data_IF_572328588577
#
_entry.id   IF_572328588577
#
_cell.length_a   1.000
_cell.length_b   1.000
_cell.length_c   1.000
_cell.angle_alpha   90.00
_cell.angle_beta   90.00
_cell.angle_gamma   90.00
#
_symmetry.space_group_name_H-M   'P 1'
#
loop_
_entity.id
_entity.type
_entity.pdbx_description
1 polymer ?
#
# COMPACT_ATOMS: atom_id res chain seq x y z
N UNK A 1 -0.85 6.52 -9.76
CA UNK A 1 0.84 6.54 -9.70
C UNK A 1 1.22 6.46 -10.82
N UNK A 2 2.26 7.05 -11.20
CA UNK A 2 3.06 7.02 -12.58
C UNK A 2 4.06 7.37 -12.28
N UNK A 3 5.07 6.72 -13.32
CA UNK A 3 6.93 6.40 -13.40
C UNK A 3 7.32 8.10 -13.75
N UNK A 4 8.18 8.95 -13.31
CA UNK A 4 8.37 10.01 -13.70
C UNK A 4 9.70 9.54 -14.78
N UNK A 5 10.69 8.86 -14.48
CA UNK A 5 11.66 8.71 -15.02
C UNK A 5 12.60 7.36 -14.61
N UNK A 6 12.70 6.76 -15.86
CA UNK A 6 13.19 5.23 -15.69
C UNK A 6 15.04 5.29 -16.30
N UNK A 7 16.24 4.74 -15.73
CA UNK A 7 16.85 4.57 -15.80
C UNK A 7 17.56 3.13 -16.19
N UNK A 8 18.52 2.71 -16.55
CA UNK A 8 18.95 1.40 -16.79
C UNK A 8 18.32 0.64 -18.04
N UNK A 9 18.92 -0.69 -18.31
CA UNK A 9 18.59 -2.01 -19.20
C UNK A 9 17.86 -2.82 -19.10
N UNK A 10 16.64 -3.44 -19.78
CA UNK A 10 16.24 -4.35 -19.54
C UNK A 10 16.29 -5.29 -20.87
N UNK A 11 16.43 -6.40 -20.36
CA UNK A 11 16.25 -7.42 -18.94
C UNK A 11 17.53 -6.46 -18.30
N UNK A 12 17.20 -6.76 -16.72
CA UNK A 12 18.12 -6.10 -15.55
C UNK A 12 17.75 -5.09 -14.53
N UNK A 13 18.18 -4.74 -13.96
CA UNK A 13 17.81 -4.20 -12.88
C UNK A 13 17.83 -2.58 -13.17
N UNK A 14 16.58 -1.66 -13.38
CA UNK A 14 16.04 -0.67 -13.73
C UNK A 14 16.27 0.65 -12.38
N UNK A 15 16.28 1.69 -12.14
CA UNK A 15 16.09 2.22 -11.46
C UNK A 15 14.94 3.46 -11.84
N UNK A 16 13.71 3.47 -11.19
CA UNK A 16 12.51 4.31 -11.48
C UNK A 16 11.89 4.84 -10.24
N UNK A 17 11.98 6.21 -11.00
CA UNK A 17 11.59 7.28 -10.01
C UNK A 17 9.84 7.55 -10.36
N UNK A 18 9.36 7.18 -9.15
CA UNK A 18 7.37 7.14 -9.03
C UNK A 18 7.07 8.04 -8.66
N UNK A 19 6.34 8.72 -8.94
CA UNK A 19 4.97 9.41 -7.96
C UNK A 19 4.13 9.14 -7.88
N UNK A 20 3.47 8.97 -6.82
CA UNK A 20 2.25 9.18 -6.32
C UNK A 20 1.52 9.91 -5.13
N UNK A 21 0.97 11.07 -5.76
CA UNK A 21 0.22 12.27 -5.05
C UNK A 21 1.32 12.87 -4.45
N UNK A 22 1.69 13.52 -3.68
CA UNK A 22 3.05 14.61 -2.74
C UNK A 22 3.90 13.72 -2.85
N UNK A 23 3.76 12.51 -2.56
CA UNK A 23 5.50 11.28 -2.50
C UNK A 23 5.78 11.06 -3.32
N UNK A 24 7.09 11.37 -3.99
CA UNK A 24 8.14 10.69 -4.67
C UNK A 24 9.06 9.85 -4.38
N UNK A 25 9.44 8.73 -5.16
CA UNK A 25 10.25 7.77 -4.54
C UNK A 25 11.10 7.25 -5.83
N UNK A 26 12.76 6.87 -5.36
CA UNK A 26 13.12 6.00 -6.87
C UNK A 26 13.40 4.63 -5.90
N UNK A 27 12.94 3.47 -6.59
CA UNK A 27 13.19 1.98 -6.50
C UNK A 27 13.79 1.15 -7.39
N UNK A 28 14.81 0.44 -7.07
CA UNK A 28 15.04 -0.25 -7.86
C UNK A 28 14.68 -1.29 -8.08
N UNK A 29 14.09 -1.90 -9.53
CA UNK A 29 13.34 -3.19 -9.93
C UNK A 29 14.21 -3.83 -10.86
N UNK A 30 13.98 -5.26 -10.48
CA UNK A 30 14.38 -6.14 -11.79
C UNK A 30 13.27 -6.40 -12.38
N UNK A 31 13.72 -6.05 -14.15
CA UNK A 31 13.03 -6.34 -15.04
C UNK A 31 13.48 -7.61 -16.08
N UNK A 32 12.76 -8.07 -16.68
CA UNK A 32 13.00 -9.18 -17.14
C UNK A 32 11.73 -9.44 -18.43
N UNK A 33 12.50 -9.82 -19.95
CA UNK A 33 11.26 -9.96 -20.98
C UNK A 33 11.33 -11.46 -20.68
N UNK A 34 9.81 -11.75 -21.18
CA UNK A 34 9.13 -13.02 -21.36
C UNK A 34 9.36 -13.42 -22.92
N UNK A 35 9.28 -14.72 -23.19
CA UNK A 35 9.10 -15.55 -24.91
C UNK A 35 8.25 -14.75 -25.63
N UNK A 36 7.01 -14.37 -25.11
CA UNK A 36 5.94 -13.39 -25.88
C UNK A 36 6.31 -12.06 -25.97
N UNK A 37 7.56 -11.15 -25.42
CA UNK A 37 7.79 -10.28 -25.65
C UNK A 37 7.17 -9.52 -24.59
N UNK A 38 6.33 -9.69 -23.50
CA UNK A 38 5.82 -8.76 -22.80
C UNK A 38 6.98 -8.61 -21.42
N UNK A 39 6.97 -7.45 -20.31
CA UNK A 39 7.69 -7.12 -19.33
C UNK A 39 7.15 -8.19 -18.07
N UNK A 40 7.92 -8.27 -17.08
CA UNK A 40 7.62 -8.76 -15.63
C UNK A 40 8.77 -8.11 -14.79
N UNK A 41 8.08 -8.13 -13.79
CA UNK A 41 8.66 -7.26 -12.93
C UNK A 41 9.29 -8.24 -11.19
N UNK A 42 10.56 -8.41 -10.51
CA UNK A 42 10.24 -9.05 -9.45
C UNK A 42 9.87 -8.03 -7.66
N UNK A 43 8.84 -8.65 -7.76
CA UNK A 43 8.18 -8.05 -6.71
C UNK A 43 8.87 -8.19 -5.52
N UNK A 44 8.66 -7.54 -4.24
CA UNK A 44 8.90 -7.24 -3.08
C UNK A 44 9.27 -8.92 -2.10
N UNK A 45 8.33 -9.48 -2.58
CA UNK A 45 8.37 -11.08 -1.47
C UNK A 45 9.10 -11.80 -2.62
N UNK A 46 9.71 -11.60 -4.00
CA UNK A 46 10.73 -12.55 -4.34
C UNK A 46 9.41 -13.22 -5.53
N UNK A 47 8.41 -12.96 -5.68
CA UNK A 47 7.88 -13.50 -7.26
C UNK A 47 7.65 -12.49 -7.61
N UNK A 48 7.52 -12.73 -9.25
CA UNK A 48 7.08 -11.94 -10.72
C UNK A 48 5.92 -11.57 -10.87
N UNK A 49 5.40 -10.43 -11.60
CA UNK A 49 4.56 -9.84 -11.83
C UNK A 49 3.58 -10.18 -12.67
N UNK A 50 2.61 -10.10 -12.94
CA UNK A 50 1.63 -10.96 -13.91
C UNK A 50 2.73 -10.09 -15.47
N UNK A 51 2.48 -10.61 -16.63
CA UNK A 51 2.84 -10.45 -17.58
C UNK A 51 2.23 -8.71 -18.09
N UNK A 52 3.06 -7.76 -18.17
CA UNK A 52 2.35 -6.33 -18.91
C UNK A 52 3.08 -6.10 -20.31
N UNK A 53 2.44 -5.36 -20.96
CA UNK A 53 2.74 -5.05 -22.20
C UNK A 53 3.97 -3.80 -22.67
N UNK A 54 4.08 -2.99 -21.18
CA UNK A 54 5.46 -1.41 -21.31
C UNK A 54 5.91 -2.05 -19.66
N UNK A 55 6.97 -1.77 -19.47
CA UNK A 55 8.11 -1.63 -18.66
C UNK A 55 7.19 -1.13 -17.40
N UNK A 56 7.00 0.47 -17.76
CA UNK A 56 6.92 1.15 -16.66
C UNK A 56 5.24 0.27 -16.04
N UNK A 57 4.26 -0.42 -16.57
CA UNK A 57 3.46 -0.99 -16.01
C UNK A 57 4.11 -2.22 -14.91
N UNK A 58 4.72 -3.25 -15.15
CA UNK A 58 5.73 -3.82 -14.41
C UNK A 58 6.15 -3.18 -13.30
N UNK A 59 6.85 -2.07 -13.75
CA UNK A 59 7.63 -0.71 -12.01
C UNK A 59 6.10 -0.86 -11.29
N UNK A 60 4.89 -0.15 -11.92
CA UNK A 60 3.86 0.24 -11.28
C UNK A 60 3.49 -1.02 -10.05
N UNK A 61 3.22 -2.14 -10.77
CA UNK A 61 3.22 -3.56 -10.10
C UNK A 61 3.79 -3.68 -8.80
N UNK A 62 5.11 -3.05 -9.17
CA UNK A 62 6.16 -3.64 -8.18
C UNK A 62 5.98 -2.43 -6.77
N UNK A 63 5.67 -1.01 -7.34
CA UNK A 63 5.75 0.09 -6.63
C UNK A 63 4.61 -0.35 -5.60
N UNK A 64 2.79 -0.58 -6.28
CA UNK A 64 2.20 -0.84 -5.62
C UNK A 64 1.99 -1.36 -4.79
N UNK A 65 3.53 -2.22 -4.03
CA UNK A 65 3.74 -3.02 -3.09
C UNK A 65 4.31 -2.47 -2.51
N UNK A 66 4.93 -1.53 -2.33
CA UNK A 66 6.22 -0.86 -1.61
C UNK A 66 5.51 0.52 -1.57
N UNK A 67 4.72 1.10 -1.42
CA UNK A 67 4.22 2.44 -1.72
C UNK A 67 3.34 2.29 -0.57
N UNK A 68 3.46 3.15 0.28
CA UNK A 68 2.64 3.02 1.90
C UNK A 68 0.91 3.27 1.17
N UNK A 69 0.08 2.28 1.38
CA UNK A 69 -1.43 2.37 1.67
C UNK A 69 -1.74 3.90 2.62
N UNK A 70 -2.85 5.27 2.30
CA UNK A 70 -1.85 6.30 2.84
C UNK A 70 -2.84 5.40 4.33
N UNK A 71 -1.57 5.90 5.16
CA UNK A 71 -2.81 5.65 6.64
C UNK A 71 -2.13 7.32 6.89
N UNK A 72 -1.60 8.02 6.00
CA UNK A 72 -1.91 9.60 6.23
C UNK A 72 -3.89 10.18 6.50
N UNK A 73 -4.32 9.80 5.33
CA UNK A 73 -5.81 9.86 5.58
C UNK A 73 -6.86 8.61 6.10
N UNK A 74 -6.23 7.74 6.84
CA UNK A 74 -6.66 7.02 7.80
C UNK A 74 -5.58 6.64 8.95
N UNK A 75 -5.29 7.79 9.58
CA UNK A 75 -4.50 7.75 11.20
C UNK A 75 -4.78 6.68 11.90
N UNK A 76 -6.09 6.54 12.27
CA UNK A 76 -6.73 5.35 12.85
C UNK A 76 -6.04 3.46 12.78
N UNK A 77 -5.61 3.60 11.09
CA UNK A 77 -4.61 2.17 11.08
C UNK A 77 -3.54 2.18 11.67
N UNK A 78 -3.32 3.42 11.88
CA UNK A 78 -1.77 3.38 12.40
C UNK A 78 -1.70 3.15 14.05
N UNK A 79 -2.80 2.96 15.03
CA UNK A 79 -2.77 2.99 15.91
C UNK A 79 -3.52 1.09 16.41
N UNK A 80 -2.98 0.10 15.44
CA UNK A 80 -3.45 -0.90 16.43
C UNK A 80 -2.96 -1.87 17.82
N UNK A 81 -3.31 -0.54 18.49
CA UNK A 81 -3.84 -1.34 19.73
C UNK A 81 -4.63 -2.21 20.09
N UNK A 82 -4.66 -3.54 19.93
CA UNK A 82 -5.37 -4.54 20.44
C UNK A 82 -6.72 -3.46 21.65
N UNK A 83 -7.57 -3.47 21.30
CA UNK A 83 -8.54 -3.42 22.50
C UNK A 83 -8.92 -4.83 23.07
N UNK A 84 -8.36 -4.34 24.36
CA UNK A 84 -8.16 -5.51 25.48
C UNK A 84 -9.70 -5.31 25.48
N UNK A 85 -10.49 -7.10 25.53
CA UNK A 85 -11.66 -7.03 26.19
C UNK A 85 -12.66 -6.60 27.73
N UNK A 86 -11.48 -5.58 28.33
CA UNK A 86 -11.92 -5.23 29.36
C UNK A 86 -12.38 -3.89 29.31
N UNK A 87 -12.43 -3.18 28.03
CA UNK A 87 -13.11 -1.56 27.58
C UNK A 87 -14.56 -1.64 27.54
N UNK A 88 -15.16 -2.84 27.87
CA UNK A 88 -16.67 -2.81 27.47
C UNK A 88 -17.61 -2.57 28.98
N UNK A 89 -16.78 -2.70 30.16
CA UNK A 89 -17.94 -2.75 31.12
C UNK A 89 -17.41 -1.33 31.89
N UNK A 90 -17.98 -0.07 31.58
CA UNK A 90 -18.15 0.86 33.08
C UNK A 90 -19.48 1.49 32.56
N UNK A 91 -20.64 0.66 32.86
CA UNK A 91 -21.81 1.29 33.54
C UNK A 91 -22.04 2.54 32.96
N UNK A 92 -22.73 2.83 32.05
CA UNK A 92 -24.57 3.27 32.58
C UNK A 92 -25.01 3.72 34.03
N UNK A 93 -25.16 5.36 33.43
CA UNK A 93 -25.68 5.91 34.99
C UNK A 93 -26.88 5.27 35.31
N UNK A 94 -27.46 5.23 36.26
CA UNK A 94 -28.78 4.56 36.75
C UNK A 94 -29.70 6.27 36.29
N UNK A 95 -30.63 5.70 35.97
CA UNK A 95 -31.90 6.61 35.89
C UNK A 95 -32.69 7.03 37.26
N UNK A 96 -32.39 8.19 37.90
CA UNK A 96 -33.09 8.18 38.94
C UNK A 96 -34.74 8.56 39.18
N UNK A 97 -35.66 7.56 39.57
CA UNK A 97 -37.02 7.30 39.67
C UNK A 97 -37.62 8.64 40.39
N UNK A 98 -37.83 9.66 39.96
CA UNK A 98 -38.38 10.87 40.27
C UNK A 98 -39.25 11.29 39.48
N UNK A 99 -39.96 10.84 38.27
CA UNK A 99 -41.03 10.87 37.81
C UNK A 99 -42.18 9.79 37.41
N UNK A 100 -42.78 9.37 38.75
CA UNK A 100 -44.11 8.26 39.00
C UNK A 100 -44.35 9.57 40.26
N UNK A 101 -45.60 10.21 40.33
CA UNK A 101 -46.86 10.51 41.07
C UNK A 101 -46.78 11.59 41.53
N UNK A 102 -47.01 12.70 41.38
CA UNK A 102 -48.76 12.99 42.01
C UNK A 102 -49.57 13.89 40.98
#
# INVERSE_FOLDING_TARGET
MYVEQRTGSIPGIVFATIRHGAIVRTLSVKLARTLSGHYIAEMPNNTWSTECMTPESAILMHAALVFPVEIHDAPWLGNLKPVSPDSYITNLTPIPETMIAE
#
